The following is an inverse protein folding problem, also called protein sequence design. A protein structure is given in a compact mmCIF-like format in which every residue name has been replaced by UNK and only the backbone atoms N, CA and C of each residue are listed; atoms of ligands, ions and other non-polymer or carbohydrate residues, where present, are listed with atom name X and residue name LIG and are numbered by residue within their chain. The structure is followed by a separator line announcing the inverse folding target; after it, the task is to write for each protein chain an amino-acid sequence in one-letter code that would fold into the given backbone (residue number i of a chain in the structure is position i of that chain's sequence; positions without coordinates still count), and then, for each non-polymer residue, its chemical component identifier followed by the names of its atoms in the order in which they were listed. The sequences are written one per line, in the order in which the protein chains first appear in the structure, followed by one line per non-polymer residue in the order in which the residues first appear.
data_IF_240791256337
#
_entry.id   IF_240791256337
#
_cell.length_a   1.000
_cell.length_b   1.000
_cell.length_c   1.000
_cell.angle_alpha   90.00
_cell.angle_beta   90.00
_cell.angle_gamma   90.00
#
_symmetry.space_group_name_H-M   'P 1'
#
loop_
_entity.id
_entity.type
_entity.pdbx_description
1 polymer ?
#
# COMPACT_ATOMS: atom_id res chain seq x y z
N UNK A 1 -7.45 8.39 3.22
CA UNK A 1 -6.34 9.36 2.94
C UNK A 1 -5.64 9.05 1.85
N UNK A 2 -5.23 10.14 1.27
CA UNK A 2 -4.65 10.15 -0.32
C UNK A 2 -3.31 10.96 -0.31
N UNK A 3 -2.52 10.42 -0.48
CA UNK A 3 -1.00 11.11 -0.51
C UNK A 3 -0.53 11.91 -1.88
N UNK A 4 -0.66 12.89 -2.52
CA UNK A 4 -0.03 12.85 -3.76
C UNK A 4 0.82 13.94 -3.88
N UNK A 5 2.05 13.75 -4.70
CA UNK A 5 3.02 14.06 -5.25
C UNK A 5 3.21 14.29 -5.78
N UNK A 6 4.48 14.79 -7.23
CA UNK A 6 5.16 14.27 -8.01
C UNK A 6 5.64 13.05 -7.81
N UNK A 7 6.38 12.37 -8.87
CA UNK A 7 7.63 11.09 -8.85
C UNK A 7 8.57 11.52 -7.64
N UNK A 8 9.22 11.23 -7.13
CA UNK A 8 10.40 11.20 -6.25
C UNK A 8 10.63 11.78 -4.93
N UNK A 9 8.94 12.55 -4.57
CA UNK A 9 8.60 13.12 -4.07
C UNK A 9 8.39 12.86 -2.06
N UNK A 10 9.33 11.67 -2.16
CA UNK A 10 9.46 10.87 -0.64
C UNK A 10 8.01 10.08 -0.75
N UNK A 11 7.18 9.97 -1.16
CA UNK A 11 5.77 9.48 -0.65
C UNK A 11 5.72 7.41 -0.47
N UNK A 12 6.39 7.26 -1.00
CA UNK A 12 6.61 5.64 -1.00
C UNK A 12 7.27 5.86 0.40
N UNK A 13 8.49 6.44 0.46
CA UNK A 13 9.83 5.83 2.01
C UNK A 13 8.54 6.83 3.05
N UNK A 14 7.56 7.85 3.13
CA UNK A 14 6.84 7.79 4.00
C UNK A 14 6.33 6.52 4.28
N UNK A 15 5.08 5.89 3.20
CA UNK A 15 4.52 4.88 3.69
C UNK A 15 5.41 3.24 4.00
N UNK A 16 6.68 2.91 3.39
CA UNK A 16 7.57 2.34 3.87
C UNK A 16 7.62 2.64 5.43
N UNK A 17 7.89 3.69 5.61
CA UNK A 17 8.38 4.34 6.94
C UNK A 17 7.14 3.56 8.02
N UNK A 18 6.34 4.57 7.72
CA UNK A 18 5.00 3.82 9.15
C UNK A 18 5.03 2.49 8.81
N UNK A 19 5.25 1.92 7.44
CA UNK A 19 4.82 0.15 7.44
C UNK A 19 5.98 -0.39 8.65
N UNK A 20 7.13 0.47 8.46
CA UNK A 20 8.04 -0.28 9.27
C UNK A 20 7.78 0.00 11.07
N UNK A 21 7.46 1.21 10.72
CA UNK A 21 6.56 1.59 12.67
C UNK A 21 5.98 0.70 12.67
N UNK A 22 4.65 0.65 12.52
CA UNK A 22 3.98 -0.14 12.82
C UNK A 22 3.94 -1.96 12.90
N UNK A 23 5.11 -2.28 12.24
CA UNK A 23 5.39 -3.68 11.90
C UNK A 23 6.81 -3.33 13.05
N UNK A 24 6.94 -2.60 13.21
CA UNK A 24 8.16 -2.91 14.50
C UNK A 24 7.74 -3.04 16.31
N UNK A 25 6.57 -1.88 16.18
CA UNK A 25 5.77 -1.64 17.23
C UNK A 25 5.26 -3.37 17.67
N UNK A 26 4.68 -3.88 16.65
CA UNK A 26 4.39 -5.68 16.56
C UNK A 26 2.46 -5.59 18.02
N UNK A 27 2.04 -4.51 17.39
CA UNK A 27 0.81 -4.43 18.50
C UNK A 27 -0.75 -4.55 17.67
N UNK A 28 -1.70 -4.08 18.08
CA UNK A 28 -3.26 -4.09 17.57
C UNK A 28 -3.46 -3.82 16.25
N UNK A 29 -2.39 -3.04 15.90
CA UNK A 29 -2.66 -2.52 14.10
C UNK A 29 -1.44 -3.61 13.11
N UNK A 30 -1.91 -4.49 12.02
CA UNK A 30 -0.94 -4.79 11.23
C UNK A 30 -0.45 -4.13 9.84
N UNK A 31 0.17 -3.44 9.75
CA UNK A 31 0.32 -2.80 8.14
C UNK A 31 0.13 -2.93 7.33
N UNK A 32 -0.16 -3.01 6.06
CA UNK A 32 -0.55 -4.17 4.43
C UNK A 32 0.23 -3.06 3.79
N UNK A 33 0.95 -3.17 3.18
CA UNK A 33 1.44 -2.22 1.86
C UNK A 33 0.88 -2.79 0.53
N UNK A 34 0.81 -2.53 -0.45
CA UNK A 34 0.91 -3.10 -2.16
C UNK A 34 1.14 -2.05 -2.95
N UNK A 35 2.07 -2.25 -3.89
CA UNK A 35 1.86 -1.33 -5.05
C UNK A 35 1.34 -1.64 -6.25
N UNK A 36 0.91 -0.72 -6.79
CA UNK A 36 0.49 -1.31 -8.35
C UNK A 36 1.51 -0.98 -9.14
N UNK A 37 1.76 -1.78 -10.03
CA UNK A 37 2.57 -1.96 -11.02
C UNK A 37 1.94 -1.19 -12.31
N UNK A 38 2.87 -0.47 -13.06
CA UNK A 38 2.31 -0.08 -14.79
C UNK A 38 2.43 -0.95 -15.80
N UNK A 39 2.14 -2.53 -15.06
CA UNK A 39 1.90 -3.55 -16.48
C UNK A 39 0.30 -4.11 -16.33
N UNK A 40 0.32 -4.55 -17.69
CA UNK A 40 -0.84 -5.08 -18.18
C UNK A 40 -1.28 -6.08 -17.06
N UNK A 41 -2.23 -6.52 -16.36
CA UNK A 41 -3.03 -8.06 -15.51
C UNK A 41 -4.04 -7.85 -15.69
N UNK A 42 -4.55 -9.36 -16.14
CA UNK A 42 -6.13 -9.40 -15.53
C UNK A 42 -6.62 -9.59 -14.26
N UNK A 43 -7.54 -9.13 -14.20
CA UNK A 43 -8.36 -9.38 -12.61
C UNK A 43 -8.31 -9.93 -11.70
N UNK A 44 -7.86 -11.87 -11.90
CA UNK A 44 -7.96 -12.68 -11.64
C UNK A 44 -6.28 -12.78 -10.76
N UNK A 45 -5.34 -12.44 -11.41
CA UNK A 45 -3.84 -12.32 -11.21
C UNK A 45 -4.01 -11.17 -10.53
N UNK A 46 -4.86 -10.07 -10.62
CA UNK A 46 -4.42 -9.00 -9.88
C UNK A 46 -4.72 -9.44 -8.16
N UNK A 47 -6.12 -9.56 -8.43
CA UNK A 47 -6.44 -10.94 -6.79
C UNK A 47 -6.03 -11.58 -6.44
N UNK A 48 -5.26 -11.97 -6.91
CA UNK A 48 -4.38 -13.37 -6.42
C UNK A 48 -2.95 -12.93 -5.60
N UNK A 49 -2.10 -11.62 -6.48
CA UNK A 49 -1.33 -11.21 -6.37
C UNK A 49 -1.72 -10.09 -4.87
N UNK A 50 -2.50 -9.63 -4.52
CA UNK A 50 -3.10 -8.79 -3.75
C UNK A 50 -3.66 -9.76 -2.50
N UNK A 51 -3.93 -10.89 -2.65
CA UNK A 51 -4.21 -11.71 -1.71
C UNK A 51 -2.92 -12.16 -1.07
N UNK A 52 -1.76 -12.75 -1.75
CA UNK A 52 -1.26 -13.50 -1.30
C UNK A 52 -0.27 -12.33 -0.79
N UNK A 53 0.78 -10.96 -1.45
CA UNK A 53 1.21 -10.14 -0.31
C UNK A 53 -0.31 -9.68 0.61
N UNK A 54 -1.14 -9.79 0.65
CA UNK A 54 -1.64 -9.84 2.13
C UNK A 54 -1.91 -10.47 3.41
N UNK A 55 -1.24 -11.78 2.90
CA UNK A 55 -1.22 -13.27 3.16
C UNK A 55 0.28 -13.05 3.88
N UNK A 56 0.70 -12.65 3.38
CA UNK A 56 2.56 -12.78 3.22
C UNK A 56 3.04 -11.64 4.61
N UNK A 57 2.30 -10.54 4.49
CA UNK A 57 2.30 -9.69 5.72
C UNK A 57 1.46 -9.82 6.89
N UNK A 58 0.09 -10.60 6.59
CA UNK A 58 -0.58 -10.78 8.10
C UNK A 58 0.12 -11.82 8.81
N UNK A 59 0.59 -13.18 7.93
CA UNK A 59 1.60 -14.23 8.38
C UNK A 59 3.08 -13.60 8.99
N UNK A 60 3.53 -13.36 8.53
CA UNK A 60 5.02 -12.67 8.47
C UNK A 60 4.82 -11.86 10.53
N UNK A 61 3.59 -10.91 10.28
CA UNK A 61 3.74 -10.37 11.25
C UNK A 61 3.18 -10.94 12.75
N UNK A 62 2.00 -11.98 12.36
CA UNK A 62 1.87 -13.08 13.29
C UNK A 62 2.58 -14.16 13.88
N UNK A 63 3.39 -14.61 12.88
CA UNK A 63 4.24 -15.43 12.98
C UNK A 63 5.65 -15.19 13.35
N UNK A 64 6.11 -13.83 13.39
CA UNK A 64 7.33 -13.22 13.31
C UNK A 64 8.14 -13.50 12.17
N UNK A 65 8.02 -14.23 11.27
CA UNK A 65 9.16 -14.50 10.03
C UNK A 65 8.98 -13.29 9.32
N UNK A 66 10.28 -13.05 8.77
CA UNK A 66 10.94 -12.21 8.13
C UNK A 66 10.19 -12.31 6.24
N UNK A 67 9.38 -10.90 6.02
CA UNK A 67 9.38 -11.11 4.49
C UNK A 67 10.43 -11.32 3.84
N UNK A 68 9.53 -11.70 2.69
CA UNK A 68 10.65 -12.08 1.12
C UNK A 68 10.91 -10.40 0.61
N UNK A 69 12.53 -10.47 0.66
CA UNK A 69 12.82 -9.47 0.30
C UNK A 69 12.36 -8.92 -1.33
N UNK A 70 12.36 -7.32 -1.49
CA UNK A 70 11.76 -6.99 -2.92
C UNK A 70 10.49 -6.57 -2.94
N UNK A 71 9.59 -6.58 -2.16
CA UNK A 71 7.84 -7.28 -1.82
C UNK A 71 7.58 -7.99 -2.65
N UNK A 72 8.16 -8.83 -2.47
CA UNK A 72 7.71 -10.48 -2.73
C UNK A 72 6.55 -10.83 -2.13
N UNK A 73 6.08 -11.82 -2.67
CA UNK A 73 5.06 -12.41 -1.02
C UNK A 73 5.54 -14.05 -1.30
N UNK A 74 4.93 -14.88 -0.49
CA UNK A 74 5.40 -16.34 -0.50
C UNK A 74 4.26 -16.94 -1.18
N UNK A 75 5.15 -18.30 -1.93
CA UNK A 75 4.32 -19.00 -2.52
C UNK A 75 2.56 -19.61 -1.91
N UNK A 76 2.05 -19.77 -3.03
CA UNK A 76 0.81 -20.28 -2.18
C UNK A 76 0.63 -21.39 -0.82
N UNK A 77 1.59 -22.67 -1.45
CA UNK A 77 1.68 -23.41 -0.49
C UNK A 77 2.23 -23.08 0.84
N UNK A 78 3.22 -22.54 0.72
CA UNK A 78 4.13 -21.76 1.93
C UNK A 78 2.98 -21.09 2.71
N UNK A 79 2.04 -20.26 1.74
CA UNK A 79 0.95 -19.67 3.11
C UNK A 79 -0.16 -20.48 3.65
N UNK A 80 -0.19 -21.70 2.82
CA UNK A 80 -0.97 -22.72 3.57
C UNK A 80 -0.73 -23.55 4.77
N UNK A 81 0.97 -23.26 4.33
CA UNK A 81 1.69 -24.38 5.64
C UNK A 81 1.31 -22.90 7.40
N UNK A 82 1.72 -21.82 6.66
CA UNK A 82 1.65 -21.26 7.90
C UNK A 82 0.26 -20.98 8.24
N UNK A 83 -0.86 -20.83 7.54
CA UNK A 83 -2.16 -20.93 7.68
C UNK A 83 -2.60 -21.89 8.97
N UNK A 84 -1.53 -23.12 8.61
CA UNK A 84 -2.12 -24.51 9.81
C UNK A 84 -1.06 -24.32 10.57
N UNK A 85 0.09 -23.60 10.49
CA UNK A 85 0.85 -23.02 12.03
C UNK A 85 0.09 -21.87 12.93
N UNK A 86 -0.44 -21.52 11.90
CA UNK A 86 -1.20 -20.51 12.99
C UNK A 86 -2.67 -20.35 14.03
N UNK A 87 -3.24 -22.10 13.16
CA UNK A 87 -4.18 -22.65 13.50
C UNK A 87 -5.66 -21.94 13.54
N UNK A 88 -5.82 -20.86 12.87
CA UNK A 88 -7.26 -20.20 12.86
C UNK A 88 -8.05 -20.87 11.86
N UNK A 89 -9.61 -21.35 11.92
CA UNK A 89 -10.36 -22.25 11.35
C UNK A 89 -10.70 -20.99 10.49
N UNK A 90 -10.88 -19.56 10.89
CA UNK A 90 -11.69 -18.55 9.67
C UNK A 90 -10.81 -18.34 8.52
N UNK A 91 -9.45 -18.22 9.15
CA UNK A 91 -8.34 -17.85 8.37
C UNK A 91 -8.01 -18.88 7.34
N UNK A 92 -7.88 -20.06 7.56
CA UNK A 92 -7.69 -21.50 6.84
C UNK A 92 -9.29 -21.55 5.82
N UNK A 93 -10.05 -21.96 6.03
CA UNK A 93 -11.51 -21.38 5.51
C UNK A 93 -11.20 -20.09 4.23
N UNK A 94 -11.36 -18.91 4.82
CA UNK A 94 -11.18 -18.09 3.96
C UNK A 94 -10.28 -17.87 2.78
N UNK A 95 -9.27 -18.49 2.83
CA UNK A 95 -8.12 -18.80 2.42
C UNK A 95 -8.45 -20.36 1.01
N UNK A 96 -9.01 -21.53 1.56
CA UNK A 96 -10.07 -22.12 0.33
C UNK A 96 -10.75 -21.99 -0.36
N UNK A 97 -11.14 -21.11 -0.14
CA UNK A 97 -12.39 -20.10 -0.51
C UNK A 97 -12.06 -19.35 -1.73
N UNK A 98 -10.69 -18.88 -1.21
CA UNK A 98 -10.31 -18.18 -2.30
C UNK A 98 -9.75 -19.40 -3.30
N UNK A 99 -8.74 -19.63 -3.01
CA UNK A 99 -8.49 -20.82 -4.16
C UNK A 99 -9.84 -21.68 -5.03
N UNK A 100 -10.54 -22.30 -4.50
CA UNK A 100 -11.63 -22.52 -4.91
C UNK A 100 -11.83 -21.10 -5.77
N UNK A 101 -11.80 -19.48 -5.43
CA UNK A 101 -12.65 -18.90 -7.07
C UNK A 101 -11.43 -18.49 -7.94
N UNK A 102 -10.10 -18.98 -7.67
CA UNK A 102 -8.73 -18.76 -8.63
C UNK A 102 -9.25 -20.32 -9.44
N UNK A 103 -9.24 -21.08 -8.74
CA UNK A 103 -9.32 -22.33 -9.85
C UNK A 103 -10.99 -22.77 -10.62
N UNK A 104 -11.60 -21.80 -10.39
CA UNK A 104 -12.61 -22.02 -11.29
C UNK A 104 -12.80 -20.50 -11.81
N UNK A 105 -11.54 -20.19 -12.14
CA UNK A 105 -12.17 -18.52 -13.07
C UNK A 105 -13.19 -17.34 -12.35
N UNK A 106 -13.22 -17.35 -11.03
CA UNK A 106 -14.22 -16.42 -10.71
C UNK A 106 -13.57 -15.09 -10.08
N UNK A 107 -13.23 -14.45 -11.04
CA UNK A 107 -12.14 -12.94 -10.87
C UNK A 107 -13.25 -12.04 -10.05
N UNK A 108 -14.51 -12.05 -10.15
CA UNK A 108 -15.16 -11.04 -9.22
C UNK A 108 -15.17 -11.03 -8.13
N UNK A 109 -15.45 -12.60 -8.34
CA UNK A 109 -15.69 -13.40 -6.74
C UNK A 109 -14.00 -12.94 -5.61
N UNK A 110 -12.79 -13.40 -6.50
CA UNK A 110 -11.23 -13.14 -5.96
C UNK A 110 -11.60 -12.13 -5.72
N UNK A 111 -11.57 -11.32 -6.46
CA UNK A 111 -11.36 -9.79 -5.89
C UNK A 111 -12.40 -9.08 -4.82
N UNK A 112 -13.29 -9.80 -4.82
CA UNK A 112 -14.14 -8.93 -3.81
C UNK A 112 -13.49 -9.69 -2.35
N UNK A 113 -13.33 -10.99 -2.22
CA UNK A 113 -12.75 -11.57 -1.08
C UNK A 113 -11.29 -10.51 -1.15
N UNK A 114 -10.56 -10.96 -2.14
CA UNK A 114 -9.21 -9.83 -1.58
C UNK A 114 -9.30 -8.76 -1.14
N UNK A 115 -9.72 -8.14 -1.74
CA UNK A 115 -9.97 -6.57 -1.30
C UNK A 115 -10.77 -6.58 0.30
N UNK A 116 -11.77 -7.36 0.58
CA UNK A 116 -11.95 -7.10 1.74
C UNK A 116 -11.66 -8.37 2.85
N UNK A 117 -10.23 -8.68 2.55
CA UNK A 117 -9.40 -9.12 3.25
C UNK A 117 -9.06 -8.68 4.48
N UNK A 118 -8.86 -7.69 4.00
CA UNK A 118 -8.29 -7.17 5.47
C UNK A 118 -9.35 -6.56 7.02
N UNK A 119 -10.28 -6.38 6.10
CA UNK A 119 -11.73 -6.37 7.32
C UNK A 119 -12.17 -7.21 7.55
N UNK A 120 -12.31 -8.51 6.79
CA UNK A 120 -12.41 -9.71 7.16
C UNK A 120 -11.63 -10.41 8.00
N UNK A 121 -10.69 -10.37 8.25
CA UNK A 121 -9.37 -10.76 9.29
C UNK A 121 -9.58 -9.61 10.45
N UNK A 122 -10.15 -8.95 10.76
CA UNK A 122 -10.36 -8.11 12.15
C UNK A 122 -11.52 -9.29 12.24
N UNK A 123 -12.68 -9.49 12.13
CA UNK A 123 -13.39 -11.10 12.54
C UNK A 123 -12.52 -11.65 13.00
N UNK A 124 -11.69 -12.28 12.05
CA UNK A 124 -10.85 -13.78 12.50
C UNK A 124 -10.07 -13.45 13.86
N UNK A 125 -9.69 -12.11 13.75
CA UNK A 125 -8.23 -12.65 14.42
C UNK A 125 -8.28 -11.31 16.10
N UNK A 126 -9.42 -10.39 15.58
CA UNK A 126 -9.50 -8.86 16.60
C UNK A 126 -8.10 -8.15 16.24
N UNK A 127 -7.14 -8.06 14.95
CA UNK A 127 -6.67 -7.74 14.77
C UNK A 127 -6.42 -6.37 13.67
N UNK A 128 -6.42 -5.13 13.49
CA UNK A 128 -6.93 -4.05 13.08
C UNK A 128 -5.96 -3.92 11.42
N UNK A 129 -6.38 -3.25 10.48
CA UNK A 129 -5.14 -3.33 9.72
C UNK A 129 -4.87 -1.95 8.90
N UNK A 130 -3.87 -1.17 8.89
CA UNK A 130 -3.58 -0.16 8.08
C UNK A 130 -3.36 -0.56 6.32
N UNK A 131 -4.14 -0.65 5.63
CA UNK A 131 -4.16 -0.46 4.34
C UNK A 131 -3.43 0.49 3.32
N UNK A 132 -2.08 0.53 3.29
CA UNK A 132 -1.34 1.20 2.54
C UNK A 132 -1.21 0.86 1.01
N UNK A 133 -1.99 1.69 0.21
CA UNK A 133 -1.99 1.27 -1.46
C UNK A 133 -0.91 2.09 -2.59
N UNK A 134 0.07 2.07 -2.42
CA UNK A 134 1.29 2.99 -3.61
C UNK A 134 0.61 2.69 -5.14
N UNK A 135 1.23 4.04 -5.40
CA UNK A 135 0.45 4.32 -7.13
C UNK A 135 -0.80 3.70 -7.16
N UNK A 136 -1.57 3.55 -6.68
CA UNK A 136 -3.06 3.49 -6.95
C UNK A 136 -4.26 3.62 -8.29
N UNK A 137 -3.39 4.91 -8.65
CA UNK A 137 -3.91 5.34 -10.27
C UNK A 137 -3.67 4.41 -11.31
N UNK A 138 -2.70 3.33 -11.27
CA UNK A 138 -2.35 2.18 -12.37
C UNK A 138 -3.44 1.51 -12.29
N UNK A 139 -4.40 1.12 -11.25
CA UNK A 139 -5.42 -0.20 -11.26
C UNK A 139 -6.36 0.74 -12.41
N UNK A 140 -6.43 1.67 -12.61
CA UNK A 140 -7.75 2.44 -13.58
C UNK A 140 -6.68 1.91 -15.66
N UNK A 141 -5.92 1.62 -15.71
CA UNK A 141 -4.91 1.54 -16.64
C UNK A 141 -4.81 0.33 -17.19
N UNK A 142 -4.19 -0.44 -16.00
CA UNK A 142 -3.39 -1.41 -16.12
C UNK A 142 -4.12 -2.32 -15.91
N UNK A 143 -4.94 -2.53 -15.20
CA UNK A 143 -6.15 -3.67 -14.88
C UNK A 143 -7.10 -4.50 -16.06
N UNK A 144 -7.52 -5.44 -16.16
CA UNK A 144 -8.36 -5.90 -17.35
C UNK A 144 -9.24 -6.71 -16.56
N UNK A 145 -10.23 -7.22 -17.26
CA UNK A 145 -11.71 -8.20 -16.23
C UNK A 145 -11.14 -9.27 -17.60
N UNK A 146 -10.74 -9.71 -18.10
CA UNK A 146 -10.53 -10.72 -19.16
C UNK A 146 -8.62 -11.11 -19.27
N UNK A 147 -8.65 -12.31 -19.62
CA UNK A 147 -7.39 -12.68 -19.70
C UNK A 147 -6.74 -12.02 -21.19
N UNK A 148 -7.11 -11.92 -21.79
CA UNK A 148 -7.12 -11.13 -23.16
C UNK A 148 -6.47 -10.30 -23.17
N UNK A 149 -6.48 -9.16 -21.94
CA UNK A 149 -6.36 -7.82 -21.37
C UNK A 149 -7.07 -6.83 -22.52
N UNK A 150 -8.65 -7.47 -22.63
CA UNK A 150 -9.29 -6.51 -23.96
C UNK A 150 -10.02 -5.29 -23.28
N UNK A 151 -10.57 -5.79 -21.97
CA UNK A 151 -11.68 -5.11 -21.44
C UNK A 151 -10.66 -4.54 -20.00
N UNK A 152 -10.70 -3.19 -19.74
CA UNK A 152 -9.91 -2.40 -18.84
C UNK A 152 -11.38 -2.68 -17.89
N UNK A 153 -10.67 -2.64 -16.13
CA UNK A 153 -11.67 -2.74 -15.61
C UNK A 153 -11.08 -1.63 -14.25
N UNK A 154 -11.23 -0.11 -15.71
CA UNK A 154 -11.12 1.28 -15.04
C UNK A 154 -11.65 1.59 -13.85
N UNK A 155 -12.65 1.35 -13.05
CA UNK A 155 -13.41 1.53 -12.11
C UNK A 155 -13.08 0.86 -11.35
N UNK A 156 -12.08 -0.08 -11.24
CA UNK A 156 -11.54 -0.75 -10.27
C UNK A 156 -10.89 -0.16 -8.48
N UNK A 157 -10.21 1.26 -8.71
CA UNK A 157 -10.42 1.37 -7.15
C UNK A 157 -11.54 1.94 -6.21
N UNK A 158 -12.90 2.13 -7.35
CA UNK A 158 -13.95 1.97 -6.73
C UNK A 158 -14.74 0.82 -5.85
N UNK A 159 -14.22 -0.23 -6.28
CA UNK A 159 -14.35 -1.76 -5.23
C UNK A 159 -13.53 -1.27 -3.77
N UNK A 160 -12.67 -0.64 -3.57
CA UNK A 160 -12.36 -0.19 -2.29
C UNK A 160 -13.30 0.58 -1.67
N UNK A 161 -14.73 1.44 -2.18
CA UNK A 161 -15.62 2.54 -1.39
C UNK A 161 -16.35 2.22 0.16
N UNK A 162 -16.28 0.40 0.06
CA UNK A 162 -16.62 -0.12 1.88
C UNK A 162 -15.73 -0.06 2.99
N UNK A 163 -14.51 -0.20 2.01
CA UNK A 163 -13.00 -0.48 2.81
C UNK A 163 -12.57 0.81 3.17
N UNK A 164 -12.86 2.18 2.50
CA UNK A 164 -12.37 3.32 2.88
C UNK A 164 -12.96 4.12 4.21
N UNK A 165 -14.43 3.36 4.39
CA UNK A 165 -14.96 4.37 5.39
C UNK A 165 -15.05 3.19 6.63
N UNK A 166 -14.05 1.96 6.66
CA UNK A 166 -14.08 1.68 7.67
C UNK A 166 -13.19 1.77 8.58
N UNK A 167 -13.73 2.03 9.91
CA UNK A 167 -12.54 1.75 11.30
C UNK A 167 -11.28 0.92 11.61
N UNK A 168 -11.99 -0.27 11.13
CA UNK A 168 -11.10 -0.85 11.30
C UNK A 168 -9.98 -1.38 10.73
N UNK A 169 -9.95 -1.02 9.33
CA UNK A 169 -9.00 -1.09 8.01
C UNK A 169 -8.86 0.40 7.29
N UNK A 170 -8.46 1.41 7.79
CA UNK A 170 -8.42 2.53 7.49
C UNK A 170 -7.35 2.14 6.11
N UNK A 171 -7.64 3.07 5.35
CA UNK A 171 -6.73 3.14 4.16
C UNK A 171 -6.08 4.38 3.31
N UNK A 172 -4.67 4.21 3.11
CA UNK A 172 -4.01 5.44 2.73
C UNK A 172 -3.09 5.33 1.82
N UNK A 173 -3.79 6.08 0.62
CA UNK A 173 -3.31 5.72 -0.31
C UNK A 173 -2.38 6.59 -0.78
N UNK A 174 -0.94 6.59 -2.37
CA UNK A 174 -0.51 7.09 -2.62
C UNK A 174 -0.62 7.47 -4.44
N UNK A 175 0.01 8.46 -5.18
CA UNK A 175 0.31 8.43 -6.39
C UNK A 175 0.92 9.92 -7.14
N UNK A 176 1.62 9.58 -7.81
CA UNK A 176 2.68 9.95 -8.42
C UNK A 176 1.78 11.31 -9.43
N UNK A 177 1.09 10.79 -10.10
CA UNK A 177 0.25 11.26 -11.34
C UNK A 177 -0.57 12.33 -10.56
N UNK A 178 -0.90 13.65 -9.77
CA UNK A 178 -1.21 14.63 -9.44
C UNK A 178 -2.64 14.50 -10.01
N UNK A 179 -2.85 14.96 -11.24
CA UNK A 179 -3.87 15.00 -12.21
C UNK A 179 -4.57 14.01 -12.31
N UNK A 180 -4.41 12.71 -12.67
CA UNK A 180 -4.78 11.25 -12.51
C UNK A 180 -5.72 10.78 -11.67
N UNK A 181 -4.38 11.01 -10.29
CA UNK A 181 -5.41 11.26 -8.94
C UNK A 181 -6.55 11.73 -8.34
N UNK A 182 -6.33 12.79 -8.98
CA UNK A 182 -7.43 13.88 -8.48
C UNK A 182 -9.22 13.37 -9.40
N UNK A 183 -8.52 12.45 -10.81
CA UNK A 183 -9.76 12.45 -11.23
C UNK A 183 -10.55 11.29 -11.25
N UNK A 184 -9.23 10.58 -10.58
CA UNK A 184 -9.71 9.29 -10.22
C UNK A 184 -10.63 9.22 -8.97
N UNK A 185 -10.05 9.84 -8.27
CA UNK A 185 -10.97 10.24 -6.61
C UNK A 185 -11.94 11.10 -6.66
N UNK A 186 -12.40 11.92 -7.86
CA UNK A 186 -13.34 12.79 -7.68
C UNK A 186 -14.76 11.91 -8.57
N UNK A 187 -14.20 10.97 -9.61
CA UNK A 187 -15.15 9.47 -10.21
C UNK A 187 -15.69 8.58 -9.24
N UNK A 188 -14.46 8.30 -8.50
CA UNK A 188 -14.78 7.07 -7.79
C UNK A 188 -15.23 7.47 -6.28
N UNK A 189 -14.07 7.78 -5.53
CA UNK A 189 -14.69 8.67 -4.40
C UNK A 189 -15.06 9.61 -3.67
N UNK A 190 -16.37 9.59 -4.58
CA UNK A 190 -17.53 10.71 -4.20
C UNK A 190 -17.56 10.98 -2.63
N UNK A 191 -17.67 12.12 -2.03
CA UNK A 191 -18.25 12.64 -0.91
C UNK A 191 -16.87 12.93 0.20
N UNK A 192 -15.95 12.85 -0.44
CA UNK A 192 -14.90 12.82 0.05
C UNK A 192 -14.09 11.80 0.97
N UNK A 193 -14.11 10.88 0.78
CA UNK A 193 -14.04 9.48 1.28
C UNK A 193 -12.08 9.35 1.13
N UNK A 194 -11.56 9.50 0.27
CA UNK A 194 -10.64 10.22 0.49
C UNK A 194 -10.15 11.56 0.32
N UNK A 195 -9.29 12.09 1.35
CA UNK A 195 -9.05 12.92 2.14
C UNK A 195 -7.85 13.57 1.07
N UNK A 196 -6.75 14.30 0.16
CA UNK A 196 -5.80 14.62 -0.68
C UNK A 196 -5.06 15.12 0.63
N UNK A 197 -3.62 14.61 -0.06
CA UNK A 197 -2.75 15.08 1.23
C UNK A 197 -1.33 15.94 0.04
N UNK A 198 -0.85 16.89 -0.17
CA UNK A 198 -0.23 17.27 -0.59
C UNK A 198 1.35 16.98 -0.57
N UNK A 199 1.95 16.47 -0.65
CA UNK A 199 3.50 16.35 -0.59
C UNK A 199 3.85 17.68 -1.62
N UNK A 200 4.49 18.49 -1.19
CA UNK A 200 5.46 19.57 -1.57
C UNK A 200 6.59 18.68 -2.24
N UNK A 201 7.35 18.84 -3.64
CA UNK A 201 8.36 18.49 -3.77
C UNK A 201 9.51 19.08 -3.42
N UNK A 202 9.40 20.40 -3.01
CA UNK A 202 10.44 21.18 -2.04
C UNK A 202 10.12 21.43 -0.60
N UNK A 203 11.49 21.13 -0.01
CA UNK A 203 11.33 21.32 1.47
C UNK A 203 10.71 22.57 1.56
N UNK A 204 10.24 22.99 2.47
CA UNK A 204 9.72 24.61 3.47
C UNK A 204 11.35 24.90 3.85
N UNK A 205 11.41 26.16 4.64
CA UNK A 205 12.96 27.20 4.64
C UNK A 205 12.98 25.99 6.69
N UNK A 206 12.26 25.53 7.22
CA UNK A 206 12.04 24.77 8.23
C UNK A 206 12.94 23.44 8.51
N UNK A 207 11.91 22.72 6.83
CA UNK A 207 12.00 21.24 6.55
C UNK A 207 13.07 21.19 6.24
N UNK A 208 14.07 21.86 4.92
CA UNK A 208 15.28 22.20 4.50
C UNK A 208 16.25 22.50 4.97
N UNK A 209 16.60 23.27 6.48
CA UNK A 209 17.40 23.04 7.12
C UNK A 209 17.66 22.08 8.50
N UNK A 210 16.27 21.62 8.55
CA UNK A 210 16.24 20.45 9.01
C UNK A 210 17.08 18.99 8.35
N UNK A 211 16.49 19.48 7.68
CA UNK A 211 17.30 18.15 6.32
C UNK A 211 18.48 18.20 6.68
N UNK A 212 19.04 18.82 6.51
CA UNK A 212 20.88 19.49 6.55
C UNK A 212 21.00 18.88 8.05
N UNK A 213 21.02 19.46 8.91
CA UNK A 213 21.63 18.84 10.04
C UNK A 213 20.89 17.33 10.24
N UNK A 214 19.83 16.67 9.78
CA UNK A 214 19.79 15.41 9.79
C UNK A 214 20.67 14.38 9.21
N UNK A 215 21.50 15.32 7.96
CA UNK A 215 22.16 14.41 7.30
C UNK A 215 23.37 14.42 7.95
N UNK A 216 23.69 15.73 8.30
CA UNK A 216 25.30 15.96 9.15
C UNK A 216 25.37 15.34 9.62
N UNK A 217 24.21 15.26 10.57
CA UNK A 217 24.32 14.16 12.05
C UNK A 217 24.33 12.26 11.61
N UNK A 218 23.69 12.31 10.96
CA UNK A 218 24.07 10.90 10.40
C UNK A 218 25.18 10.18 9.60
N UNK A 219 25.93 11.71 9.08
CA UNK A 219 27.09 11.34 8.22
C UNK A 219 28.44 11.35 9.61
N UNK A 220 27.95 11.99 10.91
CA UNK A 220 28.95 12.56 11.42
C UNK A 220 29.83 13.89 11.20
N UNK A 221 29.10 14.58 10.45
CA UNK A 221 29.82 15.49 9.76
C UNK A 221 29.22 17.15 10.63
N UNK A 222 30.85 17.51 10.65
CA UNK A 222 30.36 19.04 11.24
C UNK A 222 30.05 19.88 10.43
N UNK A 223 28.95 20.90 11.18
CA UNK A 223 28.43 21.67 10.06
C UNK A 223 27.75 23.25 11.21
N UNK A 224 28.56 23.74 10.25
CA UNK A 224 28.37 25.79 11.12
C UNK A 224 27.06 25.95 10.40
N UNK A 225 25.86 26.94 11.36
CA UNK A 225 24.67 27.55 11.03
C UNK A 225 24.91 28.08 9.24
N UNK A 226 26.04 28.88 9.10
CA UNK A 226 26.14 29.35 7.85
C UNK A 226 26.33 28.31 6.65
N UNK A 227 26.90 27.47 6.55
CA UNK A 227 26.81 26.09 5.65
C UNK A 227 25.66 25.65 5.84
N UNK A 228 25.01 25.48 6.64
CA UNK A 228 23.59 24.75 6.49
C UNK A 228 23.07 25.75 5.77
N UNK A 229 22.59 26.88 6.14
CA UNK A 229 21.72 27.91 5.09
C UNK A 229 22.14 27.48 3.82
N UNK A 230 23.45 27.67 3.31
CA UNK A 230 24.19 27.71 2.01
C UNK A 230 23.58 26.20 1.32
N UNK A 231 23.59 25.20 2.10
CA UNK A 231 23.15 24.16 1.34
C UNK A 231 22.06 23.61 1.29
N UNK A 232 21.17 24.68 2.40
CA UNK A 232 19.00 24.91 2.15
C UNK A 232 19.05 24.95 1.17
N UNK A 233 19.95 26.43 0.56
CA UNK A 233 19.75 27.55 -0.40
C UNK A 233 19.65 26.49 -1.48
N UNK A 234 20.81 25.24 -1.89
CA UNK A 234 20.60 24.61 -2.86
C UNK A 234 19.52 23.63 -2.47
N UNK A 235 19.02 22.92 -1.87
CA UNK A 235 17.93 21.89 -1.14
C UNK A 235 16.89 22.41 -2.14
N UNK A 236 16.33 23.69 -1.40
CA UNK A 236 14.91 24.45 -2.03
C UNK A 236 15.16 24.84 -3.61
N UNK A 237 16.24 25.08 -4.18
CA UNK A 237 16.31 25.46 -5.82
C UNK A 237 16.56 24.41 -6.37
N UNK A 238 17.29 23.16 -5.96
CA UNK A 238 17.87 22.11 -7.05
C UNK A 238 16.79 20.70 -7.16
N UNK A 239 15.69 20.73 -6.19
CA UNK A 239 14.99 19.53 -6.40
C UNK A 239 14.00 19.41 -7.30
N UNK A 240 13.97 19.61 -8.52
CA UNK A 240 12.89 19.51 -9.55
C UNK A 240 12.56 17.87 -10.04
#
# INVERSE_FOLDING_TARGET
MAILGRRKTGKTAIMQRLFNILWNQNDQVIPFYFEVHDQDICLLHFAEKYYCVFLSHFFSFVLRKTLPLNNIHWEWEELVDMAKQYGNKDVINNMNVFQKYIKNDKAEFAKDLAFGAPAGFVGYTGKFFVVMIDEIQYMTEYIYFDAEMTIKAYNLPGAFHGLVELKIAPMLVAGSYIGWMTQMMRKMFVGSRLKPFYISPKLDDKGGLEAVYKYAQFYDIALTDEVASIIKAFLMIFWI
#
